data_IF_145839987978
#
_entry.id   IF_145839987978
#
_cell.length_a   1.000
_cell.length_b   1.000
_cell.length_c   1.000
_cell.angle_alpha   90.00
_cell.angle_beta   90.00
_cell.angle_gamma   90.00
#
_symmetry.space_group_name_H-M   'P 1'
#
loop_
_entity.id
_entity.type
_entity.pdbx_description
1 polymer ?
#
# COMPACT_ATOMS: atom_id res chain seq x y z
N UNK A 1 -51.02 63.38 -23.14
CA UNK A 1 -49.65 63.72 -22.86
C UNK A 1 -50.05 64.74 -21.65
N UNK A 2 -50.43 64.24 -20.41
CA UNK A 2 -49.12 64.45 -19.96
C UNK A 2 -48.26 63.49 -18.70
N UNK A 3 -47.52 63.35 -18.22
CA UNK A 3 -46.29 62.62 -17.89
C UNK A 3 -45.85 62.90 -16.08
N UNK A 4 -45.72 61.55 -15.46
CA UNK A 4 -44.92 61.45 -14.41
C UNK A 4 -45.48 62.07 -12.62
N UNK A 5 -45.57 61.69 -11.69
CA UNK A 5 -44.46 60.37 -11.12
C UNK A 5 -45.20 59.80 -9.91
N UNK A 6 -45.01 58.26 -9.96
CA UNK A 6 -44.50 58.14 -8.17
C UNK A 6 -45.44 57.79 -7.22
N UNK A 7 -46.02 56.60 -6.84
CA UNK A 7 -46.48 56.02 -5.44
C UNK A 7 -46.40 54.18 -5.76
N UNK A 8 -45.21 53.58 -5.00
CA UNK A 8 -44.82 52.88 -4.45
C UNK A 8 -46.09 51.93 -4.29
N UNK A 9 -46.96 50.68 -4.17
CA UNK A 9 -47.40 50.09 -3.43
C UNK A 9 -47.01 48.47 -3.84
N UNK A 10 -45.78 48.05 -3.08
CA UNK A 10 -45.43 46.86 -2.30
C UNK A 10 -46.54 45.91 -2.36
N UNK A 11 -46.83 44.43 -3.23
CA UNK A 11 -47.59 43.91 -3.07
C UNK A 11 -46.72 42.50 -2.37
N UNK A 12 -47.05 42.45 -1.15
CA UNK A 12 -46.52 41.15 -0.16
C UNK A 12 -46.61 39.58 -1.17
N UNK A 13 -46.10 39.12 -0.91
CA UNK A 13 -45.88 37.76 0.14
C UNK A 13 -44.53 37.52 0.39
N UNK A 14 -44.00 37.92 1.43
CA UNK A 14 -42.87 37.31 2.45
C UNK A 14 -43.70 36.44 3.75
N UNK A 15 -43.35 35.33 3.44
CA UNK A 15 -43.37 34.40 4.48
C UNK A 15 -42.23 33.67 4.96
N UNK A 16 -41.10 34.62 6.11
CA UNK A 16 -39.89 33.92 6.72
C UNK A 16 -40.23 32.51 7.16
N UNK A 17 -38.97 32.16 7.38
CA UNK A 17 -38.79 31.06 7.71
C UNK A 17 -38.75 29.58 7.21
N UNK A 18 -37.60 29.61 6.52
CA UNK A 18 -36.50 27.83 7.01
C UNK A 18 -37.17 27.00 7.31
N UNK A 19 -37.98 26.22 6.45
CA UNK A 19 -36.97 24.02 7.15
C UNK A 19 -36.71 23.75 5.97
N UNK A 20 -35.44 23.72 5.74
CA UNK A 20 -34.58 22.68 5.32
C UNK A 20 -35.19 21.58 4.72
N UNK A 21 -35.50 20.92 3.58
CA UNK A 21 -35.09 19.87 3.04
C UNK A 21 -35.17 19.78 1.41
N UNK A 22 -34.13 18.04 0.97
CA UNK A 22 -32.78 18.74 0.18
C UNK A 22 -32.88 18.74 -1.14
N UNK A 23 -31.64 18.96 -1.32
CA UNK A 23 -31.10 19.19 -2.91
C UNK A 23 -31.25 18.00 -3.89
N UNK A 24 -31.98 18.28 -4.97
CA UNK A 24 -32.21 17.51 -6.11
C UNK A 24 -32.02 18.37 -7.24
N UNK A 25 -30.45 18.36 -7.40
CA UNK A 25 -30.01 18.78 -8.46
C UNK A 25 -29.68 17.55 -9.85
N UNK A 26 -30.38 17.61 -10.86
CA UNK A 26 -30.25 16.64 -12.10
C UNK A 26 -28.71 16.06 -12.33
N UNK A 27 -28.06 15.07 -12.02
CA UNK A 27 -27.13 14.43 -12.71
C UNK A 27 -26.22 15.01 -14.01
N UNK A 28 -25.16 15.92 -13.78
CA UNK A 28 -24.33 16.18 -14.96
C UNK A 28 -22.78 16.18 -14.59
N UNK A 29 -22.19 15.52 -14.70
CA UNK A 29 -21.10 15.63 -15.37
C UNK A 29 -20.24 15.44 -13.85
N UNK A 30 -20.35 14.00 -13.62
CA UNK A 30 -19.07 12.82 -12.77
C UNK A 30 -17.65 13.21 -13.88
N UNK A 31 -17.00 13.98 -13.66
CA UNK A 31 -15.44 13.32 -14.00
C UNK A 31 -15.14 12.08 -13.63
N UNK A 32 -15.78 11.47 -13.63
CA UNK A 32 -15.04 9.91 -13.50
C UNK A 32 -13.69 10.05 -14.09
N UNK A 33 -12.79 9.88 -13.54
CA UNK A 33 -11.35 9.62 -14.01
C UNK A 33 -11.51 7.59 -13.77
N UNK A 34 -11.59 7.42 -15.10
CA UNK A 34 -11.68 6.40 -15.88
C UNK A 34 -10.28 5.77 -15.49
N UNK A 35 -10.11 5.20 -14.05
CA UNK A 35 -8.39 4.65 -13.94
C UNK A 35 -8.34 3.87 -15.20
N UNK A 36 -7.27 4.13 -15.66
CA UNK A 36 -6.62 3.56 -16.92
C UNK A 36 -6.68 1.93 -16.86
N UNK A 37 -7.09 1.26 -17.47
CA UNK A 37 -7.52 -0.13 -17.51
C UNK A 37 -5.70 -0.61 -16.60
N UNK A 38 -5.51 -1.11 -16.01
CA UNK A 38 -3.91 -1.69 -15.57
C UNK A 38 -3.88 -2.97 -16.76
N UNK A 39 -2.54 -2.37 -17.32
CA UNK A 39 -1.54 -3.09 -18.19
C UNK A 39 -1.82 -4.52 -17.94
N UNK A 40 -1.30 -5.65 -18.32
CA UNK A 40 -1.72 -7.24 -18.39
C UNK A 40 -0.88 -7.17 -16.94
N UNK A 41 0.66 -6.29 -17.32
CA UNK A 41 1.50 -6.31 -16.41
C UNK A 41 1.41 -5.82 -14.69
N UNK A 42 0.39 -4.89 -14.93
CA UNK A 42 0.27 -4.09 -13.50
C UNK A 42 -1.28 -4.70 -13.02
N UNK A 43 -2.22 -5.87 -13.90
CA UNK A 43 -2.86 -6.64 -13.33
C UNK A 43 -2.10 -8.11 -12.72
N UNK A 44 -0.87 -8.58 -13.33
CA UNK A 44 -0.06 -9.86 -12.91
C UNK A 44 0.43 -9.50 -11.76
N UNK A 45 0.97 -7.95 -11.72
CA UNK A 45 1.63 -8.07 -10.36
C UNK A 45 0.78 -7.51 -9.15
N UNK A 46 -0.79 -7.36 -9.21
CA UNK A 46 -1.16 -7.53 -8.29
C UNK A 46 -1.89 -8.78 -7.73
N UNK A 47 -2.04 -9.98 -8.81
CA UNK A 47 -2.28 -10.62 -8.82
C UNK A 47 -1.06 -11.49 -8.25
N UNK A 48 0.28 -11.87 -8.17
CA UNK A 48 1.16 -11.99 -7.97
C UNK A 48 2.50 -11.28 -7.26
N UNK A 49 2.11 -10.72 -5.95
CA UNK A 49 3.15 -10.04 -5.31
C UNK A 49 4.73 -10.61 -4.72
N UNK A 50 4.66 -11.81 -4.96
CA UNK A 50 5.84 -12.79 -4.69
C UNK A 50 6.99 -12.08 -5.68
N UNK A 51 6.68 -12.18 -6.75
CA UNK A 51 7.64 -12.03 -8.05
C UNK A 51 8.55 -10.94 -7.57
N UNK A 52 8.03 -9.36 -7.05
CA UNK A 52 8.43 -8.52 -7.03
C UNK A 52 9.24 -8.39 -5.66
N UNK A 53 9.11 -9.79 -4.81
CA UNK A 53 10.14 -9.86 -3.62
C UNK A 53 11.28 -10.68 -3.70
N UNK A 54 11.15 -11.41 -4.83
CA UNK A 54 12.10 -11.93 -5.51
C UNK A 54 12.89 -11.43 -6.09
N UNK A 55 12.29 -10.11 -7.06
CA UNK A 55 13.53 -9.31 -7.83
C UNK A 55 13.86 -8.26 -6.71
N UNK A 56 13.34 -8.18 -5.81
CA UNK A 56 13.91 -7.40 -4.94
C UNK A 56 15.21 -8.06 -4.01
N UNK A 57 15.00 -9.53 -3.66
CA UNK A 57 15.94 -10.32 -3.50
C UNK A 57 17.50 -10.02 -3.85
N UNK A 58 17.09 -10.55 -4.94
CA UNK A 58 17.95 -10.47 -5.88
C UNK A 58 18.87 -9.43 -6.17
N UNK A 59 18.42 -8.43 -6.59
CA UNK A 59 18.88 -6.81 -6.61
C UNK A 59 19.96 -6.45 -5.50
N UNK A 60 19.11 -6.99 -4.32
CA UNK A 60 19.91 -6.15 -2.91
C UNK A 60 21.48 -7.40 -3.49
N UNK A 61 21.08 -8.29 -2.95
CA UNK A 61 21.94 -9.18 -3.84
C UNK A 61 23.30 -8.69 -4.63
N UNK A 62 22.89 -8.17 -5.91
CA UNK A 62 23.86 -8.18 -6.97
C UNK A 62 24.27 -6.89 -6.20
N UNK A 63 23.60 -6.05 -5.20
CA UNK A 63 24.33 -4.73 -4.84
C UNK A 63 25.21 -5.07 -3.62
N UNK A 64 24.94 -5.65 -3.00
CA UNK A 64 26.09 -6.43 -2.07
C UNK A 64 26.80 -7.28 -2.30
N UNK A 65 27.22 -8.13 -3.33
CA UNK A 65 27.84 -8.78 -4.09
C UNK A 65 28.59 -8.01 -5.47
N UNK A 66 28.21 -7.12 -5.70
CA UNK A 66 28.86 -6.07 -6.88
C UNK A 66 29.45 -7.12 -8.12
N UNK A 67 30.84 -7.00 -8.79
CA UNK A 67 31.20 -7.58 -9.57
C UNK A 67 31.05 -9.13 -9.56
N UNK A 68 30.92 -9.69 -8.27
CA UNK A 68 31.03 -11.54 -8.45
C UNK A 68 29.53 -11.44 -8.36
N UNK A 69 28.46 -10.79 -8.52
CA UNK A 69 26.89 -11.49 -8.79
C UNK A 69 26.93 -11.59 -10.31
N UNK A 70 28.02 -11.03 -11.23
CA UNK A 70 28.12 -10.71 -12.77
C UNK A 70 28.77 -12.42 -13.21
N UNK A 71 29.32 -13.09 -12.31
CA UNK A 71 29.54 -14.65 -12.14
C UNK A 71 28.60 -15.66 -12.68
N UNK A 72 27.17 -15.02 -12.15
CA UNK A 72 25.86 -15.85 -11.53
C UNK A 72 24.58 -15.77 -12.46
N UNK A 73 24.15 -16.58 -12.70
CA UNK A 73 22.99 -16.35 -13.36
C UNK A 73 21.89 -15.85 -12.56
N UNK A 74 20.61 -15.82 -12.23
CA UNK A 74 19.60 -14.97 -11.38
C UNK A 74 19.42 -16.34 -10.57
N UNK A 75 18.87 -17.42 -11.26
CA UNK A 75 18.25 -18.77 -10.78
C UNK A 75 19.59 -18.75 -9.39
N UNK A 76 20.73 -19.35 -10.44
CA UNK A 76 22.14 -19.18 -9.08
C UNK A 76 22.07 -18.63 -8.26
N UNK A 77 21.82 -17.41 -8.28
CA UNK A 77 22.58 -16.44 -7.21
C UNK A 77 20.76 -16.68 -6.32
N UNK A 78 19.77 -16.65 -6.72
CA UNK A 78 18.40 -17.01 -5.71
C UNK A 78 18.72 -18.21 -5.20
N UNK A 79 19.56 -19.38 -5.32
CA UNK A 79 19.82 -20.94 -4.63
C UNK A 79 20.70 -20.16 -3.61
N UNK A 80 22.03 -19.67 -4.21
CA UNK A 80 23.04 -19.12 -3.16
C UNK A 80 22.24 -18.45 -2.21
N UNK A 81 21.53 -17.46 -2.30
CA UNK A 81 21.31 -16.73 -1.06
C UNK A 81 20.24 -17.43 -0.09
N UNK A 82 19.32 -18.03 -0.92
CA UNK A 82 18.45 -19.46 -0.25
C UNK A 82 19.69 -20.29 0.94
N UNK A 83 20.70 -20.66 0.53
CA UNK A 83 21.13 -21.17 1.25
C UNK A 83 21.85 -21.23 1.88
N UNK A 84 22.77 -19.67 1.87
CA UNK A 84 23.23 -18.68 2.92
C UNK A 84 22.55 -18.31 3.69
N UNK A 85 21.27 -17.94 4.12
CA UNK A 85 20.05 -17.80 4.68
C UNK A 85 19.80 -18.94 5.63
N UNK A 86 19.78 -19.84 5.06
CA UNK A 86 19.58 -21.30 6.32
C UNK A 86 20.69 -21.76 6.73
N UNK A 87 21.54 -21.36 6.21
CA UNK A 87 22.93 -21.74 7.11
C UNK A 87 22.90 -21.03 7.73
N UNK A 88 22.87 -19.61 8.00
CA UNK A 88 23.11 -18.38 8.89
C UNK A 88 21.86 -18.47 10.05
N UNK A 89 20.92 -18.76 9.30
CA UNK A 89 19.73 -18.83 10.61
C UNK A 89 19.99 -20.38 11.68
N UNK A 90 20.62 -21.29 10.81
CA UNK A 90 20.71 -22.75 11.50
C UNK A 90 21.68 -22.30 12.56
N UNK A 91 23.01 -21.80 11.80
CA UNK A 91 24.02 -21.35 13.05
C UNK A 91 23.50 -20.17 14.31
N UNK A 92 22.88 -19.50 13.86
CA UNK A 92 22.65 -18.60 14.81
C UNK A 92 21.33 -19.01 15.82
N UNK A 93 20.74 -20.14 15.45
CA UNK A 93 20.02 -21.02 16.07
C UNK A 93 21.28 -21.86 16.96
N UNK A 94 22.13 -22.68 16.65
CA UNK A 94 23.08 -23.14 17.09
C UNK A 94 23.93 -22.47 18.69
N UNK A 95 23.90 -21.27 18.18
CA UNK A 95 24.64 -20.40 19.18
C UNK A 95 23.85 -20.09 20.14
N UNK A 96 22.60 -19.43 19.62
CA UNK A 96 21.40 -19.13 20.99
C UNK A 96 21.86 -20.28 21.74
N UNK A 97 21.30 -22.13 21.07
CA UNK A 97 21.08 -22.46 22.15
C UNK A 97 21.97 -22.75 23.32
N UNK A 98 23.15 -22.45 22.82
CA UNK A 98 24.45 -22.95 23.51
C UNK A 98 24.51 -21.56 24.53
N UNK A 99 24.13 -20.52 24.70
CA UNK A 99 23.96 -19.33 25.16
C UNK A 99 22.78 -19.60 26.36
N UNK A 100 21.93 -19.83 25.67
CA UNK A 100 20.21 -19.80 26.53
C UNK A 100 20.10 -21.13 26.90
N UNK A 101 21.05 -22.38 27.46
CA UNK A 101 20.57 -22.93 28.07
C UNK A 101 20.10 -24.15 27.24
N UNK A 102 20.31 -24.45 25.70
CA UNK A 102 19.51 -25.04 24.75
C UNK A 102 18.13 -24.68 24.24
N UNK A 103 17.81 -23.22 24.36
CA UNK A 103 16.58 -22.42 24.13
C UNK A 103 17.59 -21.39 23.18
N UNK A 104 16.43 -21.13 21.55
CA UNK A 104 16.58 -20.05 20.26
C UNK A 104 15.59 -18.83 21.52
N UNK A 105 16.84 -17.84 21.02
CA UNK A 105 15.61 -16.53 22.00
C UNK A 105 14.13 -16.15 21.52
N UNK A 106 14.05 -16.67 20.12
CA UNK A 106 12.44 -16.83 19.93
C UNK A 106 11.97 -17.76 20.83
N UNK A 107 12.36 -18.63 21.31
CA UNK A 107 12.17 -19.98 22.21
C UNK A 107 11.71 -18.99 23.52
N UNK A 108 12.30 -18.40 24.05
CA UNK A 108 12.63 -17.48 25.78
C UNK A 108 11.72 -16.70 25.07
N UNK A 109 11.69 -15.84 24.19
CA UNK A 109 10.66 -14.60 24.35
C UNK A 109 9.04 -14.80 24.17
N UNK A 110 8.63 -16.15 23.57
CA UNK A 110 7.38 -16.65 23.45
C UNK A 110 7.55 -17.32 25.06
N UNK A 111 7.77 -17.78 25.71
CA UNK A 111 7.82 -18.49 26.79
C UNK A 111 7.47 -17.21 27.98
N UNK A 112 8.70 -16.31 27.95
CA UNK A 112 8.17 -14.99 28.46
C UNK A 112 6.94 -14.12 28.01
N UNK A 113 6.34 -14.37 26.86
CA UNK A 113 5.48 -13.09 26.71
C UNK A 113 4.05 -13.91 26.69
N UNK A 114 4.01 -15.03 27.24
CA UNK A 114 2.73 -16.26 27.82
C UNK A 114 1.65 -15.18 28.91
N UNK A 115 2.01 -14.70 29.54
CA UNK A 115 1.38 -14.04 30.40
C UNK A 115 0.30 -12.77 30.43
#
# INVERSE_FOLDING_TARGET
>A
MPMSLELVHIQQQYTRQEIVQPYLQPVGQSTFKYNQTPTISQSLEAIFPEQKQADKRIRVAKDALGSLANQFTETELSDIITEVEYLTESWLDEYERNIFDGLTLQELLHEKGAK
#
